data_IF_694113036876
#
_entry.id   IF_694113036876
#
_cell.length_a   1.000
_cell.length_b   1.000
_cell.length_c   1.000
_cell.angle_alpha   90.00
_cell.angle_beta   90.00
_cell.angle_gamma   90.00
#
_symmetry.space_group_name_H-M   'P 1'
#
loop_
_entity.id
_entity.type
_entity.pdbx_description
1 polymer ?
#
# COMPACT_ATOMS: atom_id res chain seq x y z
N UNK A 1 -9.63 10.02 -9.91
CA UNK A 1 -9.06 10.10 -11.10
C UNK A 1 -9.51 8.36 -11.22
N UNK A 2 -9.66 8.04 -12.42
CA UNK A 2 -10.34 6.99 -12.65
C UNK A 2 -9.17 5.91 -13.17
N UNK A 3 -8.26 6.53 -13.92
CA UNK A 3 -6.66 5.56 -14.22
C UNK A 3 -6.18 4.90 -13.30
N UNK A 4 -6.48 4.80 -11.80
CA UNK A 4 -5.84 3.74 -10.96
C UNK A 4 -6.17 2.81 -11.15
N UNK A 5 -7.77 2.64 -11.41
CA UNK A 5 -8.84 1.40 -10.91
C UNK A 5 -8.42 0.30 -12.75
N UNK A 6 -8.32 1.10 -13.48
CA UNK A 6 -8.04 0.37 -14.71
C UNK A 6 -6.23 -0.55 -14.28
N UNK A 7 -5.24 0.90 -13.99
CA UNK A 7 -3.98 -0.02 -13.96
C UNK A 7 -4.12 -1.25 -13.18
N UNK A 8 -4.88 -1.19 -11.84
CA UNK A 8 -4.96 -2.17 -10.96
C UNK A 8 -5.30 -3.23 -11.18
N UNK A 9 -6.71 -3.41 -12.26
CA UNK A 9 -7.26 -4.52 -13.04
C UNK A 9 -6.18 -5.20 -13.94
N UNK A 10 -5.03 -4.35 -15.15
CA UNK A 10 -4.31 -5.22 -15.54
C UNK A 10 -3.61 -5.80 -15.00
N UNK A 11 -2.70 -5.15 -13.66
CA UNK A 11 -1.99 -5.47 -12.96
C UNK A 11 -2.42 -6.76 -11.68
N UNK A 12 -4.05 -7.17 -11.50
CA UNK A 12 -4.44 -7.60 -10.99
C UNK A 12 -4.35 -9.28 -11.82
N UNK A 13 -4.66 -8.61 -13.23
CA UNK A 13 -4.43 -10.32 -14.08
C UNK A 13 -2.93 -11.05 -14.00
N UNK A 14 -1.73 -9.92 -13.75
CA UNK A 14 -0.53 -10.37 -14.18
C UNK A 14 -0.39 -10.70 -12.70
N UNK A 15 -0.59 -10.46 -11.63
CA UNK A 15 -0.48 -10.93 -10.48
C UNK A 15 -0.81 -12.13 -9.82
N UNK A 16 -0.26 -13.20 -9.37
CA UNK A 16 -0.46 -14.66 -8.98
C UNK A 16 -1.62 -14.07 -7.45
N UNK A 17 -2.29 -14.47 -7.40
CA UNK A 17 -3.22 -14.36 -5.89
C UNK A 17 -2.03 -14.83 -4.68
N UNK A 18 -1.39 -15.10 -5.08
CA UNK A 18 -0.53 -14.71 -3.42
C UNK A 18 0.27 -13.48 -3.60
N UNK A 19 0.25 -13.12 -4.84
CA UNK A 19 0.98 -11.41 -4.19
C UNK A 19 -0.01 -10.51 -3.70
N UNK A 20 -1.62 -10.81 -4.67
CA UNK A 20 -2.46 -10.15 -4.01
C UNK A 20 -3.40 -10.19 -2.71
N UNK A 21 -3.02 -11.64 -2.43
CA UNK A 21 -3.31 -11.43 -0.98
C UNK A 21 -2.01 -10.67 -0.03
N UNK A 22 -0.85 -10.24 0.00
CA UNK A 22 0.11 -9.58 0.39
C UNK A 22 -0.33 -7.70 0.12
N UNK A 23 -0.59 -7.65 -1.06
CA UNK A 23 -1.36 -6.02 -1.04
C UNK A 23 -2.27 -5.86 -0.39
N UNK A 24 -1.88 -4.59 0.91
CA UNK A 24 -3.24 -3.77 1.48
C UNK A 24 -3.21 -2.92 0.62
N UNK A 25 -4.31 -2.14 0.47
CA UNK A 25 -4.97 -1.17 -0.65
C UNK A 25 -5.37 0.12 0.89
N UNK A 26 -4.69 1.03 0.73
CA UNK A 26 -5.27 1.95 1.92
C UNK A 26 -5.61 2.91 1.14
N UNK A 27 -6.75 3.63 1.45
CA UNK A 27 -7.03 5.09 1.36
C UNK A 27 -6.53 6.22 2.23
N UNK A 28 -7.56 7.20 2.12
CA UNK A 28 -7.06 8.48 2.90
C UNK A 28 -6.70 8.49 4.72
N UNK A 29 -6.96 7.26 4.63
CA UNK A 29 -7.34 6.65 6.42
C UNK A 29 -6.54 5.47 6.91
N UNK A 30 -5.98 5.05 8.25
CA UNK A 30 -5.28 3.94 8.23
C UNK A 30 -4.25 3.62 7.64
N UNK A 31 -3.90 3.80 6.76
CA UNK A 31 -2.21 3.96 6.39
C UNK A 31 -1.04 3.78 6.96
N UNK A 32 -1.45 5.08 7.66
CA UNK A 32 -0.38 5.23 8.78
C UNK A 32 -0.32 4.20 9.90
N UNK A 33 -1.07 4.00 10.81
CA UNK A 33 -1.30 3.16 11.81
C UNK A 33 -0.88 1.53 11.42
N UNK A 34 -1.46 1.14 10.32
CA UNK A 34 -0.73 -0.13 9.76
C UNK A 34 0.69 -0.11 9.18
N UNK A 35 1.07 0.63 8.75
CA UNK A 35 2.79 0.79 8.51
C UNK A 35 3.65 0.95 9.53
N UNK A 36 3.45 1.31 10.30
CA UNK A 36 3.87 1.70 11.75
C UNK A 36 3.90 -0.04 12.42
N UNK A 37 3.00 -0.54 12.29
CA UNK A 37 3.15 -1.98 12.69
C UNK A 37 4.16 -2.86 11.97
N UNK A 38 4.43 -2.45 10.71
CA UNK A 38 5.31 -3.53 9.60
C UNK A 38 6.82 -3.09 9.63
N UNK A 39 7.09 -1.61 9.79
CA UNK A 39 8.26 -0.94 9.90
C UNK A 39 8.47 0.22 10.93
N UNK A 40 9.57 0.26 11.81
CA UNK A 40 9.50 0.70 12.64
C UNK A 40 9.67 2.42 12.82
N UNK A 41 9.07 3.34 13.38
CA UNK A 41 8.37 4.87 12.98
C UNK A 41 10.11 5.41 12.79
N UNK A 42 11.54 5.43 13.09
CA UNK A 42 12.36 5.72 13.28
C UNK A 42 13.44 5.15 11.82
N UNK A 43 12.48 4.34 11.07
CA UNK A 43 13.39 3.47 9.72
C UNK A 43 12.63 3.92 8.49
N UNK A 44 11.14 4.78 9.09
CA UNK A 44 9.88 5.30 8.35
C UNK A 44 10.65 6.95 7.75
N UNK A 45 10.40 7.24 6.21
CA UNK A 45 10.91 8.26 5.96
C UNK A 45 9.95 9.17 6.23
N UNK A 46 10.34 10.67 6.67
CA UNK A 46 9.88 11.83 6.94
C UNK A 46 8.57 11.78 5.85
N UNK A 47 8.61 11.51 4.85
CA UNK A 47 7.79 12.03 3.38
C UNK A 47 6.24 10.72 3.71
N UNK A 48 6.43 9.97 4.83
CA UNK A 48 5.49 8.75 4.72
C UNK A 48 5.13 9.11 6.48
N UNK A 49 5.33 10.33 6.94
CA UNK A 49 5.20 10.83 8.39
C UNK A 49 5.82 10.15 9.38
N UNK A 50 7.11 9.14 9.35
CA UNK A 50 8.01 9.02 10.04
C UNK A 50 9.01 10.48 10.70
N UNK A 51 9.42 9.52 11.98
CA UNK A 51 9.99 10.58 12.85
C UNK A 51 11.81 11.07 12.32
#
# INVERSE_FOLDING_TARGET
KPYINFAFLIIKTILSSTVLRKLKFYGSSGWKEDLLKIIDADELPAFLEGE
#
